data_IF_432574813325
#
_entry.id   IF_432574813325
#
_cell.length_a   1.000
_cell.length_b   1.000
_cell.length_c   1.000
_cell.angle_alpha   90.00
_cell.angle_beta   90.00
_cell.angle_gamma   90.00
#
_symmetry.space_group_name_H-M   'P 1'
#
loop_
_entity.id
_entity.type
_entity.pdbx_description
1 polymer ?
#
# COMPACT_ATOMS: atom_id res chain seq x y z
N UNK A 1 8.64 -10.54 -53.33
CA UNK A 1 9.01 -9.83 -52.40
C UNK A 1 8.10 -10.43 -51.27
N UNK A 2 8.71 -11.06 -50.50
CA UNK A 2 9.91 -11.60 -49.38
C UNK A 2 8.91 -11.53 -47.95
N UNK A 3 8.42 -12.03 -47.37
CA UNK A 3 8.76 -13.45 -46.90
C UNK A 3 9.33 -13.30 -45.41
N UNK A 4 8.87 -14.18 -44.64
CA UNK A 4 10.30 -14.55 -43.06
C UNK A 4 9.50 -13.75 -41.95
N UNK A 5 9.06 -13.94 -40.68
CA UNK A 5 9.10 -14.96 -40.13
C UNK A 5 8.32 -14.58 -38.71
N UNK A 6 7.61 -15.44 -38.40
CA UNK A 6 8.70 -16.75 -36.72
C UNK A 6 8.55 -15.76 -35.44
N UNK A 7 8.01 -16.75 -34.69
CA UNK A 7 8.25 -16.53 -33.38
C UNK A 7 9.46 -15.87 -32.36
N UNK A 8 8.65 -15.11 -31.41
CA UNK A 8 9.33 -16.20 -29.87
C UNK A 8 8.47 -15.97 -28.81
N UNK A 9 7.47 -16.98 -28.77
CA UNK A 9 7.48 -17.07 -27.34
C UNK A 9 8.37 -16.84 -26.39
N UNK A 10 8.42 -15.91 -25.26
CA UNK A 10 9.40 -15.51 -24.36
C UNK A 10 8.61 -16.65 -23.33
N UNK A 11 9.12 -17.59 -22.61
CA UNK A 11 8.93 -18.00 -21.57
C UNK A 11 10.29 -17.57 -20.27
N UNK A 12 9.18 -16.59 -20.03
CA UNK A 12 10.55 -15.70 -18.89
C UNK A 12 9.47 -16.64 -17.55
N UNK A 13 10.43 -17.75 -17.01
CA UNK A 13 10.42 -18.51 -15.86
C UNK A 13 9.30 -17.70 -14.67
N UNK A 14 8.82 -18.27 -13.92
CA UNK A 14 8.77 -17.67 -12.84
C UNK A 14 9.38 -17.03 -11.65
N UNK A 15 10.00 -15.90 -12.22
CA UNK A 15 11.05 -14.74 -11.03
C UNK A 15 9.80 -15.40 -10.00
N UNK A 16 10.10 -16.41 -9.05
CA UNK A 16 10.32 -16.38 -7.46
C UNK A 16 11.06 -15.39 -7.30
N UNK A 17 10.85 -14.28 -7.37
CA UNK A 17 11.40 -13.06 -6.57
C UNK A 17 11.07 -13.48 -5.15
N UNK A 18 12.34 -14.66 -4.36
CA UNK A 18 12.16 -14.52 -3.41
C UNK A 18 12.33 -13.19 -2.51
N UNK A 19 11.74 -12.31 -2.45
CA UNK A 19 11.42 -11.42 -1.19
C UNK A 19 12.19 -11.74 -0.12
N UNK A 20 13.75 -11.23 0.05
CA UNK A 20 13.92 -11.44 1.70
C UNK A 20 12.40 -11.19 2.19
N UNK A 21 12.02 -12.48 3.30
CA UNK A 21 11.00 -12.32 4.41
C UNK A 21 11.38 -11.33 5.22
N UNK A 22 10.97 -9.76 4.96
CA UNK A 22 11.37 -8.76 6.41
C UNK A 22 10.34 -9.43 7.17
N UNK A 23 11.05 -8.85 8.47
CA UNK A 23 10.45 -9.70 9.66
C UNK A 23 9.00 -9.85 9.79
N UNK A 24 8.75 -11.31 10.16
CA UNK A 24 7.32 -11.07 9.82
C UNK A 24 7.15 -10.97 11.64
N UNK A 25 6.17 -9.62 11.41
CA UNK A 25 5.79 -9.04 12.59
C UNK A 25 4.78 -9.97 12.80
N UNK A 26 4.36 -10.45 13.77
CA UNK A 26 3.56 -11.39 14.17
C UNK A 26 2.36 -11.26 14.04
N UNK A 27 1.66 -9.44 13.98
CA UNK A 27 0.73 -9.28 13.51
C UNK A 27 0.64 -8.86 12.10
N UNK A 28 1.27 -8.69 11.04
CA UNK A 28 0.99 -8.77 9.81
C UNK A 28 2.03 -9.74 9.02
N UNK A 29 0.72 -11.18 9.26
CA UNK A 29 1.01 -12.33 8.19
C UNK A 29 1.34 -12.58 6.84
N UNK A 30 1.33 -10.86 6.24
CA UNK A 30 1.26 -11.03 4.57
C UNK A 30 1.83 -10.02 4.29
N UNK A 31 2.82 -9.36 5.08
CA UNK A 31 3.38 -8.40 4.65
C UNK A 31 3.28 -6.94 3.97
N UNK A 32 1.70 -6.77 3.99
CA UNK A 32 1.26 -5.83 3.83
C UNK A 32 1.88 -4.30 3.68
N UNK A 33 1.49 -3.69 2.69
CA UNK A 33 2.16 -1.75 2.65
C UNK A 33 1.55 -1.73 4.02
N UNK A 34 1.86 -0.27 4.53
CA UNK A 34 1.16 0.68 5.07
C UNK A 34 -0.06 0.97 5.01
N UNK A 35 -0.25 0.88 3.55
CA UNK A 35 -1.93 1.37 2.25
C UNK A 35 -2.74 0.44 2.40
N UNK A 36 -2.40 -0.98 2.67
CA UNK A 36 -3.05 -1.81 2.60
C UNK A 36 -3.16 -2.49 3.77
N UNK A 37 -2.71 -1.99 5.15
CA UNK A 37 -3.36 -2.58 6.40
C UNK A 37 -4.35 -1.75 6.63
N UNK A 38 -4.47 -0.59 6.27
CA UNK A 38 -5.96 0.31 6.92
C UNK A 38 -6.50 1.00 5.96
N UNK A 39 -7.23 0.24 4.98
CA UNK A 39 -7.99 1.25 3.55
C UNK A 39 -9.13 1.91 4.26
N UNK A 40 -9.98 1.70 5.18
CA UNK A 40 -10.80 2.03 5.96
C UNK A 40 -10.92 3.66 6.30
N UNK A 41 -9.65 3.63 7.57
CA UNK A 41 -9.32 4.82 7.55
C UNK A 41 -8.39 5.36 6.81
N UNK A 42 -7.63 5.11 5.62
CA UNK A 42 -7.39 5.67 4.72
C UNK A 42 -8.14 6.07 3.88
N UNK A 43 -9.36 5.73 3.89
CA UNK A 43 -10.42 6.41 2.53
C UNK A 43 -10.84 7.50 3.34
N UNK A 44 -11.12 7.70 4.44
CA UNK A 44 -11.88 8.51 5.81
C UNK A 44 -10.90 9.48 5.29
N UNK A 45 -9.43 9.45 5.71
CA UNK A 45 -8.82 10.25 5.79
C UNK A 45 -8.46 11.30 4.33
N UNK A 46 -8.04 10.25 3.78
CA UNK A 46 -8.37 11.23 1.88
C UNK A 46 -9.22 11.93 1.75
N UNK A 47 -10.73 11.00 2.24
CA UNK A 47 -11.80 11.95 1.87
C UNK A 47 -11.94 13.45 2.53
N UNK A 48 -11.51 13.28 3.94
CA UNK A 48 -11.39 14.49 4.69
C UNK A 48 -10.32 15.58 4.11
N UNK A 49 -9.23 14.97 3.47
CA UNK A 49 -8.84 16.18 2.96
C UNK A 49 -9.16 16.52 1.72
N UNK A 50 -9.76 15.87 0.46
CA UNK A 50 -10.68 15.84 -0.13
C UNK A 50 -11.68 17.02 0.13
N UNK A 51 -12.62 16.83 1.10
CA UNK A 51 -13.76 17.43 1.40
C UNK A 51 -13.65 19.32 1.97
N UNK A 52 -12.27 19.14 2.97
CA UNK A 52 -11.97 20.27 3.62
C UNK A 52 -10.88 21.38 2.96
N UNK A 53 -10.91 22.85 3.08
CA UNK A 53 -9.78 23.42 3.04
C UNK A 53 -8.65 23.06 3.64
N UNK A 54 -7.71 22.98 2.48
CA UNK A 54 -6.27 23.02 3.35
C UNK A 54 -6.09 23.64 4.43
N UNK A 55 -6.31 24.49 4.50
CA UNK A 55 -5.81 25.83 5.76
C UNK A 55 -6.37 25.45 7.06
N UNK A 56 -7.47 24.29 7.16
CA UNK A 56 -7.89 23.79 8.20
C UNK A 56 -8.25 22.38 8.31
N UNK A 57 -7.92 21.24 6.91
CA UNK A 57 -7.78 20.05 7.32
C UNK A 57 -6.62 19.42 7.98
N UNK A 58 -5.71 20.15 8.77
CA UNK A 58 -4.58 19.52 9.40
C UNK A 58 -5.43 19.28 11.04
N UNK A 59 -6.25 20.01 11.32
CA UNK A 59 -6.60 20.23 12.82
C UNK A 59 -8.47 19.50 12.33
N UNK A 60 -8.89 19.35 11.49
CA UNK A 60 -10.54 18.83 10.69
C UNK A 60 -10.15 17.35 11.05
N UNK A 61 -9.18 17.05 10.04
CA UNK A 61 -8.94 15.85 9.77
C UNK A 61 -7.67 15.31 10.50
N UNK A 62 -7.33 15.71 11.61
CA UNK A 62 -6.04 15.50 12.30
C UNK A 62 -6.54 13.87 13.16
N UNK A 63 -7.83 13.86 13.84
CA UNK A 63 -8.39 12.78 14.70
C UNK A 63 -8.30 11.66 12.98
N UNK A 64 -8.66 11.89 11.58
CA UNK A 64 -8.45 10.66 10.96
C UNK A 64 -7.11 10.17 10.51
N UNK A 65 -6.30 10.86 10.35
CA UNK A 65 -4.80 10.91 10.84
C UNK A 65 -4.52 10.10 11.60
N UNK A 66 -4.43 10.28 13.09
CA UNK A 66 -4.33 9.65 14.06
C UNK A 66 -5.17 8.14 14.02
N UNK A 67 -6.04 7.95 14.29
CA UNK A 67 -6.53 6.53 13.90
C UNK A 67 -5.99 5.75 12.49
N UNK A 68 -5.63 6.73 11.50
CA UNK A 68 -4.72 5.75 10.48
C UNK A 68 -3.70 5.33 11.30
N UNK A 69 -2.65 6.12 12.00
CA UNK A 69 -1.28 5.79 12.40
C UNK A 69 -1.91 5.00 13.27
N UNK A 70 -2.71 4.42 14.30
CA UNK A 70 -3.24 3.38 15.62
C UNK A 70 -3.58 2.67 14.83
N UNK A 71 -4.02 2.54 13.44
CA UNK A 71 -4.41 1.19 12.90
C UNK A 71 -3.08 0.69 12.17
N UNK A 72 -1.89 1.73 11.60
CA UNK A 72 -0.49 1.18 11.13
C UNK A 72 0.13 0.49 12.10
N UNK A 73 0.20 1.06 13.58
CA UNK A 73 0.82 0.63 14.77
C UNK A 73 0.60 -0.67 15.10
N UNK A 74 -0.20 -0.60 14.95
CA UNK A 74 -1.60 -1.97 15.86
C UNK A 74 -0.92 -3.30 14.54
N UNK A 75 -0.63 -3.07 13.33
CA UNK A 75 -0.28 -4.02 12.30
C UNK A 75 1.47 -4.28 12.92
N UNK A 76 1.88 -3.21 13.84
CA UNK A 76 3.39 -3.04 13.80
C UNK A 76 4.12 -1.98 12.69
N UNK A 77 3.49 -1.61 11.70
CA UNK A 77 4.53 -0.29 11.16
C UNK A 77 4.75 0.54 12.07
N UNK A 78 6.03 1.17 12.13
CA UNK A 78 6.65 2.44 12.41
C UNK A 78 6.41 3.73 11.43
N UNK A 79 5.47 4.94 12.10
CA UNK A 79 4.64 5.60 11.60
C UNK A 79 5.28 7.03 12.39
#
# INVERSE_FOLDING_TARGET
MGAQQSVVASPAAPVACAVPAAPVNPLNPNNLKPCCACPETKSARDDCFLKTDAAVADEKCKELVQKHIACMRGYGFNV
#
